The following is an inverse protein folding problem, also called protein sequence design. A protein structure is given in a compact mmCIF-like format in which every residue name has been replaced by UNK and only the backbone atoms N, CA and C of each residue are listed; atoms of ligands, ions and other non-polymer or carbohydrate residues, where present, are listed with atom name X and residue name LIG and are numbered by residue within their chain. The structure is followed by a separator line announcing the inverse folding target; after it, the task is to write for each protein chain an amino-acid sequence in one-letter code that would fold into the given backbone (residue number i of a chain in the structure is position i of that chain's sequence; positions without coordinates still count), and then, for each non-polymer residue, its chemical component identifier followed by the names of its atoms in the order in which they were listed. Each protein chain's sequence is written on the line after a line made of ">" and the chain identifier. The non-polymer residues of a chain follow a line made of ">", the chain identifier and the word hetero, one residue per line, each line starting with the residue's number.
data_IF_904949278758
#
_entry.id   IF_904949278758
#
_cell.length_a   1.000
_cell.length_b   1.000
_cell.length_c   1.000
_cell.angle_alpha   90.00
_cell.angle_beta   90.00
_cell.angle_gamma   90.00
#
_symmetry.space_group_name_H-M   'P 1'
#
loop_
_entity.id
_entity.type
_entity.pdbx_description
1 polymer ?
#
# COMPACT_ATOMS: atom_id res chain seq x y z
N UNK A 1 24.51 -47.98 0.94
CA UNK A 1 23.36 -47.40 2.10
C UNK A 1 23.84 -45.83 2.56
N UNK A 2 24.59 -45.35 3.51
CA UNK A 2 25.22 -43.81 2.85
C UNK A 2 25.42 -43.16 2.53
N UNK A 3 25.42 -43.39 0.66
CA UNK A 3 25.48 -42.63 -0.54
C UNK A 3 23.37 -42.20 -0.94
N UNK A 4 23.03 -43.45 -0.56
CA UNK A 4 21.53 -43.12 -0.77
C UNK A 4 20.69 -42.22 0.15
N UNK A 5 21.55 -42.83 1.20
CA UNK A 5 20.72 -41.14 2.00
C UNK A 5 21.06 -40.11 1.67
N UNK A 6 22.50 -39.76 1.54
CA UNK A 6 22.99 -38.46 1.02
C UNK A 6 22.53 -38.03 0.16
N UNK A 7 22.20 -38.55 -1.01
CA UNK A 7 21.44 -38.00 -2.51
C UNK A 7 20.22 -37.49 -2.04
N UNK A 8 19.41 -38.78 -1.15
CA UNK A 8 17.86 -38.57 -0.60
C UNK A 8 18.05 -37.07 0.16
N UNK A 9 18.80 -37.25 0.82
CA UNK A 9 19.07 -35.69 1.72
C UNK A 9 19.45 -34.18 1.04
N UNK A 10 19.93 -34.47 0.12
CA UNK A 10 20.22 -33.34 -0.71
C UNK A 10 19.29 -33.58 -1.62
N UNK A 11 18.31 -33.74 -2.30
CA UNK A 11 17.53 -33.84 -3.08
C UNK A 11 16.09 -33.05 -2.37
N UNK A 12 16.19 -33.28 -0.99
CA UNK A 12 14.97 -33.14 0.21
C UNK A 12 15.05 -31.36 0.14
N UNK A 13 16.36 -31.23 0.36
CA UNK A 13 17.29 -29.57 0.59
C UNK A 13 16.88 -28.64 -0.31
N UNK A 14 17.11 -29.09 -1.61
CA UNK A 14 16.57 -28.36 -2.29
C UNK A 14 15.23 -28.62 -3.16
N UNK A 15 14.36 -28.94 -2.87
CA UNK A 15 12.85 -28.73 -3.04
C UNK A 15 12.52 -27.92 -1.67
N UNK A 16 12.97 -27.91 -0.42
CA UNK A 16 12.63 -27.37 0.28
C UNK A 16 12.75 -25.54 -0.45
N UNK A 17 14.13 -24.99 -1.04
CA UNK A 17 14.32 -23.71 -1.05
C UNK A 17 13.16 -23.57 -2.56
N UNK A 18 12.51 -24.19 -2.48
CA UNK A 18 11.39 -23.44 -4.34
C UNK A 18 10.25 -22.62 -3.43
N UNK A 19 9.91 -23.10 -2.28
CA UNK A 19 8.47 -22.44 -1.61
C UNK A 19 8.59 -20.78 -1.37
N UNK A 20 10.38 -20.24 -1.26
CA UNK A 20 9.88 -18.91 -0.79
C UNK A 20 9.69 -18.55 -2.23
N UNK A 21 9.03 -18.21 -2.98
CA UNK A 21 8.93 -16.80 -3.75
C UNK A 21 6.76 -16.81 -3.85
N UNK A 22 6.56 -16.23 -2.95
CA UNK A 22 4.95 -15.24 -2.98
C UNK A 22 5.74 -14.29 -3.71
N UNK A 23 5.24 -13.83 -4.66
CA UNK A 23 5.38 -12.90 -5.36
C UNK A 23 5.01 -11.47 -4.37
N UNK A 24 5.77 -10.26 -4.22
CA UNK A 24 5.66 -9.21 -3.37
C UNK A 24 4.97 -8.23 -4.93
N UNK A 25 3.38 -7.93 -4.25
CA UNK A 25 2.73 -7.13 -5.59
C UNK A 25 2.99 -5.46 -4.94
N UNK A 26 4.84 -5.39 -5.82
CA UNK A 26 5.58 -4.44 -5.69
C UNK A 26 4.08 -3.24 -6.60
N UNK A 27 3.44 -2.19 -5.80
CA UNK A 27 2.86 -1.22 -6.37
C UNK A 27 3.78 -0.52 -7.49
N UNK A 28 3.46 -1.00 -8.67
CA UNK A 28 4.92 -0.34 -9.34
C UNK A 28 4.23 1.76 -9.32
N UNK A 29 5.48 2.27 -8.73
CA UNK A 29 4.75 3.54 -8.74
C UNK A 29 4.82 4.30 -10.25
N UNK A 30 5.27 3.41 -11.31
CA UNK A 30 5.21 3.71 -12.53
C UNK A 30 3.71 4.14 -13.28
N UNK A 31 2.61 3.57 -12.50
CA UNK A 31 1.45 4.19 -12.14
C UNK A 31 0.55 5.67 -11.89
N UNK A 32 2.01 6.73 -11.46
CA UNK A 32 1.52 7.84 -11.98
C UNK A 32 1.93 8.66 -12.44
N UNK A 33 1.13 8.61 -13.80
CA UNK A 33 1.01 9.12 -14.89
C UNK A 33 1.73 10.54 -14.65
N UNK A 34 2.63 11.06 -14.82
CA UNK A 34 3.87 12.51 -15.09
C UNK A 34 3.60 12.41 -16.83
N UNK A 35 3.05 13.62 -17.16
CA UNK A 35 2.62 13.85 -18.66
C UNK A 35 3.91 14.48 -19.02
N UNK A 36 5.10 13.61 -19.70
CA UNK A 36 5.75 14.24 -20.71
C UNK A 36 4.81 13.74 -21.78
N UNK A 37 4.53 14.21 -23.02
CA UNK A 37 3.96 14.31 -24.25
C UNK A 37 2.84 13.50 -24.71
N UNK A 38 1.66 14.12 -24.52
CA UNK A 38 0.63 13.88 -25.74
C UNK A 38 0.06 12.72 -26.04
N UNK A 39 0.41 11.61 -25.42
CA UNK A 39 -0.22 10.36 -25.78
C UNK A 39 -1.05 10.04 -24.43
N UNK A 40 -2.25 9.76 -24.98
CA UNK A 40 -3.43 9.24 -23.87
C UNK A 40 -3.51 7.88 -22.97
N UNK A 41 -3.10 7.53 -22.26
CA UNK A 41 -3.25 6.39 -21.89
C UNK A 41 -4.22 5.98 -21.44
N UNK A 42 -5.37 4.85 -21.78
CA UNK A 42 -6.58 4.71 -21.62
C UNK A 42 -6.40 4.08 -19.48
N UNK A 43 -6.35 4.94 -19.18
CA UNK A 43 -6.31 4.67 -17.40
C UNK A 43 -7.03 3.79 -17.12
N UNK A 44 -6.25 2.67 -16.80
CA UNK A 44 -7.37 1.46 -16.16
C UNK A 44 -7.98 1.60 -14.97
N UNK A 45 -9.41 1.53 -14.97
CA UNK A 45 -10.66 2.03 -13.62
C UNK A 45 -9.80 0.95 -12.65
N UNK A 46 -8.61 0.87 -11.87
CA UNK A 46 -8.34 0.75 -10.77
C UNK A 46 -9.01 1.62 -9.90
N UNK A 47 -10.10 1.28 -9.59
CA UNK A 47 -10.94 2.86 -8.97
C UNK A 47 -10.27 2.79 -7.49
N UNK A 48 -9.80 4.02 -7.45
CA UNK A 48 -9.40 4.70 -6.40
C UNK A 48 -10.71 5.06 -5.70
N UNK A 49 -10.98 4.62 -4.13
CA UNK A 49 -11.76 4.85 -3.63
C UNK A 49 -11.60 6.77 -3.22
N UNK A 50 -12.69 7.21 -4.03
CA UNK A 50 -12.51 8.32 -3.61
C UNK A 50 -13.50 8.47 -2.24
N UNK A 51 -12.59 9.37 -1.68
CA UNK A 51 -13.15 9.86 0.10
C UNK A 51 -13.17 11.55 0.10
N UNK A 52 -14.79 11.39 -0.07
CA UNK A 52 -14.93 13.17 0.30
C UNK A 52 -14.38 13.75 1.74
N UNK A 53 -14.50 13.51 2.01
CA UNK A 53 -13.91 13.53 3.89
C UNK A 53 -13.14 12.48 4.51
N UNK A 54 -11.86 12.47 5.28
CA UNK A 54 -11.08 12.06 6.09
C UNK A 54 -11.14 12.41 7.44
N UNK A 55 -11.75 11.68 8.00
CA UNK A 55 -11.78 11.60 9.84
C UNK A 55 -10.25 11.90 10.10
N UNK A 56 -10.26 13.31 10.62
CA UNK A 56 -9.20 13.24 11.75
C UNK A 56 -9.12 13.29 13.53
N UNK A 57 -8.15 11.77 13.48
CA UNK A 57 -8.09 12.22 15.52
C UNK A 57 -8.05 13.28 15.89
N UNK A 58 -8.30 13.61 16.94
CA UNK A 58 -8.07 14.51 17.87
C UNK A 58 -6.42 14.66 17.92
N UNK A 59 -5.89 16.37 18.11
CA UNK A 59 -4.88 15.87 18.51
C UNK A 59 -4.10 16.29 17.65
N UNK A 60 -4.10 15.19 16.35
CA UNK A 60 -3.42 14.65 15.50
C UNK A 60 -2.95 16.27 14.55
N UNK A 61 -1.75 16.10 13.87
CA UNK A 61 -1.22 16.82 13.12
C UNK A 61 -0.71 16.60 12.41
N UNK A 62 -0.63 17.51 11.09
CA UNK A 62 -0.18 16.84 9.83
C UNK A 62 1.57 17.70 9.34
N UNK A 63 2.34 16.67 8.62
CA UNK A 63 3.98 16.64 8.46
C UNK A 63 3.41 17.18 7.15
N UNK A 64 3.42 17.81 7.15
CA UNK A 64 3.51 18.72 5.45
C UNK A 64 4.52 18.62 4.13
N UNK A 65 5.85 17.91 4.87
CA UNK A 65 6.62 17.68 4.35
C UNK A 65 6.78 16.69 3.75
N UNK A 66 6.18 15.85 4.47
CA UNK A 66 6.43 14.21 4.34
C UNK A 66 4.85 13.76 3.24
N UNK A 67 3.98 14.79 3.65
CA UNK A 67 2.18 14.78 2.47
C UNK A 67 2.95 15.14 0.79
N UNK A 68 2.13 14.25 0.13
CA UNK A 68 2.52 14.52 -1.44
C UNK A 68 0.94 14.50 -1.70
N UNK A 69 0.81 16.31 -2.03
CA UNK A 69 -0.60 16.12 -3.11
C UNK A 69 -0.44 16.53 -4.64
N UNK A 70 -1.08 15.97 -5.22
CA UNK A 70 -0.68 16.18 -7.01
C UNK A 70 -2.65 16.36 -7.46
N UNK A 71 -2.51 17.47 -8.09
CA UNK A 71 -3.95 17.91 -8.76
C UNK A 71 -4.27 19.50 -7.89
N UNK A 72 -5.44 19.71 -8.38
CA UNK A 72 -6.03 21.17 -7.96
C UNK A 72 -7.38 20.64 -7.39
N UNK A 73 -7.12 21.53 -6.01
CA UNK A 73 -8.75 21.68 -5.59
C UNK A 73 -9.46 20.37 -5.09
N UNK A 74 -10.52 19.82 -5.47
CA UNK A 74 -11.67 18.76 -5.23
C UNK A 74 -11.10 17.49 -5.93
N UNK A 75 -9.90 17.61 -6.97
CA UNK A 75 -9.42 16.24 -7.66
C UNK A 75 -7.96 16.55 -7.75
N UNK A 76 -7.35 16.01 -6.37
CA UNK A 76 -6.49 15.46 -5.76
C UNK A 76 -6.36 14.33 -5.31
N UNK A 77 -4.85 13.97 -5.65
CA UNK A 77 -4.60 12.16 -5.46
C UNK A 77 -3.46 12.52 -4.73
N UNK A 78 -2.54 11.80 -3.18
CA UNK A 78 -1.94 12.26 -2.78
C UNK A 78 -1.42 10.65 -1.59
N UNK A 79 -0.50 11.53 -0.48
CA UNK A 79 -0.63 10.67 0.23
C UNK A 79 -0.43 12.04 1.75
N UNK A 80 -1.66 11.59 2.65
CA UNK A 80 -1.20 12.36 3.85
C UNK A 80 -0.11 11.43 4.77
N UNK A 81 0.56 12.43 5.42
CA UNK A 81 1.64 11.96 6.29
C UNK A 81 0.40 12.86 7.59
N UNK A 82 0.45 11.79 8.86
CA UNK A 82 -0.61 12.35 10.24
C UNK A 82 0.31 11.85 11.47
N UNK A 83 1.03 12.62 11.86
CA UNK A 83 1.35 12.03 13.91
C UNK A 83 0.01 12.52 14.44
N UNK A 84 -0.54 11.05 14.96
CA UNK A 84 -1.49 11.11 15.91
C UNK A 84 -1.29 10.68 17.55
N UNK A 85 -1.37 11.26 18.12
CA UNK A 85 -0.88 10.98 19.83
C UNK A 85 -1.66 9.65 20.60
N UNK A 86 -2.77 8.93 19.44
CA UNK A 86 -3.32 7.64 19.67
C UNK A 86 -2.64 7.01 19.70
N UNK A 87 -2.62 5.59 20.63
CA UNK A 87 -1.64 4.08 19.97
C UNK A 87 -2.33 4.18 18.58
N UNK A 88 -1.11 3.48 18.21
CA UNK A 88 -1.72 2.35 16.95
C UNK A 88 -2.98 1.51 16.70
N UNK A 89 -2.99 0.84 17.76
CA UNK A 89 -4.75 0.39 17.30
C UNK A 89 -5.67 0.75 17.83
N UNK A 90 -5.45 2.34 18.13
CA UNK A 90 -6.69 3.22 19.07
C UNK A 90 -6.68 4.11 17.23
N UNK A 91 -6.07 4.29 16.84
CA UNK A 91 -5.90 5.39 15.26
C UNK A 91 -6.45 3.78 14.10
N UNK A 92 -6.24 2.54 14.27
CA UNK A 92 -6.89 1.94 13.50
C UNK A 92 -8.41 1.75 13.57
N UNK A 93 -8.30 1.44 15.18
CA UNK A 93 -10.24 1.43 15.39
C UNK A 93 -10.60 3.17 15.07
N UNK A 94 -10.14 4.12 15.11
CA UNK A 94 -10.92 5.31 14.70
C UNK A 94 -11.37 5.56 13.10
N UNK A 95 -9.60 4.80 12.07
CA UNK A 95 -10.43 5.18 11.12
C UNK A 95 -11.66 4.03 10.35
N UNK A 96 -11.50 3.17 11.26
CA UNK A 96 -12.35 1.67 10.66
C UNK A 96 -13.67 2.18 11.28
N UNK A 97 -13.90 2.91 12.22
CA UNK A 97 -15.08 3.50 12.81
C UNK A 97 -15.74 4.47 11.69
N UNK A 98 -15.39 5.50 11.50
CA UNK A 98 -15.29 6.81 10.98
C UNK A 98 -15.30 6.81 9.37
N UNK A 99 -14.80 5.99 8.37
CA UNK A 99 -14.59 5.63 7.38
C UNK A 99 -15.68 4.34 6.59
N UNK A 100 -15.55 3.45 7.55
CA UNK A 100 -16.91 2.60 7.18
C UNK A 100 -18.19 3.20 7.02
N UNK A 101 -18.37 3.82 6.53
CA UNK A 101 -19.79 4.49 6.33
C UNK A 101 -21.03 3.81 7.41
N UNK A 102 -21.24 4.89 8.49
CA UNK A 102 -22.83 4.55 9.30
C UNK A 102 -23.42 4.93 8.18
N UNK A 103 -24.24 3.69 7.65
CA UNK A 103 -25.37 3.19 6.73
C UNK A 103 -26.03 4.23 7.08
#
# INVERSE_FOLDING_TARGET
>A
MTIFIKILSFFLIVVFQVSCSTSIDTYSLSKLGVTQDGKSITATNQTFTEFQDIPIPDDSTMDVEKTLLLGEKQNWIGRLFLNSPLQPEEVFNFFKLNMIGKK
#
